data_IF_510090849420
#
_entry.id   IF_510090849420
#
_cell.length_a   1.000
_cell.length_b   1.000
_cell.length_c   1.000
_cell.angle_alpha   90.00
_cell.angle_beta   90.00
_cell.angle_gamma   90.00
#
_symmetry.space_group_name_H-M   'P 1'
#
loop_
_entity.id
_entity.type
_entity.pdbx_description
1 polymer ?
#
# COMPACT_ATOMS: atom_id res chain seq x y z
N UNK A 1 7.91 -4.78 -4.97
CA UNK A 1 6.78 -5.87 -4.81
C UNK A 1 6.50 -6.05 -2.97
N UNK A 2 7.27 -6.16 -2.04
CA UNK A 2 6.74 -5.85 -1.07
C UNK A 2 5.68 -4.79 -0.19
N UNK A 3 6.28 -3.44 -0.80
CA UNK A 3 5.70 -1.88 -0.71
C UNK A 3 4.54 -2.20 -1.26
N UNK A 4 3.67 -2.96 -2.51
CA UNK A 4 2.72 -2.66 -3.43
C UNK A 4 1.58 -4.27 -2.36
N UNK A 5 2.28 -5.03 -1.93
CA UNK A 5 1.70 -5.68 -0.93
C UNK A 5 0.97 -5.14 0.76
N UNK A 6 2.37 -4.55 0.99
CA UNK A 6 2.21 -3.75 2.64
C UNK A 6 0.90 -2.58 2.10
N UNK A 7 0.51 -1.95 0.63
CA UNK A 7 -0.18 -1.08 0.74
C UNK A 7 -1.60 -1.48 0.34
N UNK A 8 -1.55 -2.89 -0.49
CA UNK A 8 -3.10 -3.36 -0.53
C UNK A 8 -3.38 -3.83 0.98
N UNK A 9 -3.24 -4.84 1.75
CA UNK A 9 -4.06 -5.08 3.07
C UNK A 9 -3.80 -3.69 3.72
N UNK A 10 -3.30 -2.66 4.08
CA UNK A 10 -3.51 -1.17 4.88
C UNK A 10 -2.85 -0.18 4.04
N UNK A 11 -3.90 -0.23 3.22
CA UNK A 11 -3.82 1.51 2.06
C UNK A 11 -4.29 2.27 3.48
N UNK A 12 -3.36 3.94 2.76
CA UNK A 12 -3.14 4.88 3.79
C UNK A 12 -4.84 5.43 3.88
N UNK A 13 -5.42 5.42 2.94
CA UNK A 13 -6.93 5.72 2.71
C UNK A 13 -7.84 4.19 2.44
N UNK A 14 -8.16 4.17 3.31
CA UNK A 14 -9.55 3.04 3.47
C UNK A 14 -10.38 3.31 2.23
N UNK A 15 -11.11 4.01 1.97
CA UNK A 15 -12.00 4.73 0.94
C UNK A 15 -12.47 6.03 0.13
N UNK A 16 -12.77 6.39 -0.43
CA UNK A 16 -12.78 7.29 -1.39
C UNK A 16 -14.13 7.70 -1.71
N UNK A 17 -14.62 9.33 -1.79
CA UNK A 17 -15.76 9.08 -1.79
C UNK A 17 -15.72 10.14 -3.51
N UNK A 18 -16.89 9.86 -4.21
CA UNK A 18 -17.13 10.69 -5.48
C UNK A 18 -17.80 10.76 -5.67
N UNK A 19 -18.48 12.21 -6.20
CA UNK A 19 -19.89 12.97 -6.43
C UNK A 19 -20.34 12.79 -8.16
N UNK A 20 -21.42 12.41 -8.31
CA UNK A 20 -22.14 12.03 -9.70
C UNK A 20 -22.36 13.56 -10.16
N UNK A 21 -21.33 14.22 -11.07
CA UNK A 21 -21.49 15.20 -11.35
C UNK A 21 -22.91 15.88 -12.72
N UNK A 22 -23.67 14.83 -13.33
CA UNK A 22 -24.63 14.21 -14.25
C UNK A 22 -25.15 13.17 -13.82
N UNK A 23 -26.41 13.26 -13.80
CA UNK A 23 -27.01 11.58 -14.13
C UNK A 23 -26.25 10.35 -15.17
N UNK A 24 -25.59 10.10 -14.30
CA UNK A 24 -24.90 8.16 -14.99
C UNK A 24 -25.34 7.10 -14.00
N UNK A 25 -25.12 6.32 -15.66
CA UNK A 25 -25.95 4.80 -15.42
C UNK A 25 -24.35 4.10 -14.60
N UNK A 26 -23.87 3.12 -13.95
CA UNK A 26 -23.34 2.21 -13.60
C UNK A 26 -23.87 0.76 -13.28
N UNK A 27 -23.60 0.22 -14.50
CA UNK A 27 -24.11 -1.59 -14.43
C UNK A 27 -25.94 -0.79 -15.07
N UNK A 28 -26.71 -1.97 -14.43
CA UNK A 28 -27.85 -1.64 -13.98
C UNK A 28 -28.52 -0.24 -13.58
N UNK A 29 -27.69 0.09 -12.64
CA UNK A 29 -27.82 1.17 -11.65
C UNK A 29 -27.96 2.49 -12.02
N UNK A 30 -28.86 3.42 -11.91
CA UNK A 30 -29.40 4.71 -12.18
C UNK A 30 -28.47 5.37 -11.31
N UNK A 31 -27.82 6.08 -11.42
CA UNK A 31 -26.94 7.39 -10.62
C UNK A 31 -27.36 8.95 -10.58
N UNK A 32 -28.73 9.39 -9.87
CA UNK A 32 -28.69 10.63 -10.13
C UNK A 32 -27.19 11.74 -9.81
N UNK A 33 -27.77 12.59 -10.44
CA UNK A 33 -26.55 14.03 -10.33
C UNK A 33 -26.39 14.50 -8.29
N UNK A 34 -25.75 14.83 -8.25
CA UNK A 34 -25.27 14.95 -6.81
C UNK A 34 -25.26 13.77 -6.03
N UNK A 35 -25.50 12.87 -6.21
CA UNK A 35 -25.16 11.05 -5.45
C UNK A 35 -23.66 11.20 -5.32
N UNK A 36 -23.51 11.08 -4.17
CA UNK A 36 -22.07 10.77 -3.62
C UNK A 36 -22.26 9.29 -3.59
N UNK A 37 -21.01 8.73 -3.95
CA UNK A 37 -20.20 7.40 -3.67
C UNK A 37 -19.15 7.15 -3.08
N UNK A 38 -19.22 5.94 -2.24
CA UNK A 38 -18.35 5.49 -1.63
C UNK A 38 -17.28 4.13 -2.04
N UNK A 39 -16.34 4.94 -2.73
CA UNK A 39 -15.47 3.53 -3.21
C UNK A 39 -14.34 2.86 -1.95
N UNK A 40 -15.09 1.67 -1.51
CA UNK A 40 -14.51 1.00 -0.50
C UNK A 40 -13.22 0.33 -0.42
N UNK A 41 -11.99 1.38 -0.82
CA UNK A 41 -10.51 0.84 -1.38
C UNK A 41 -10.45 -0.87 -0.54
N UNK A 42 -10.29 -0.36 0.94
CA UNK A 42 -9.67 -1.41 1.77
C UNK A 42 -10.44 -3.00 1.69
N UNK A 43 -11.80 -2.85 1.06
CA UNK A 43 -12.57 -3.91 1.07
C UNK A 43 -12.55 -4.70 -0.76
N UNK A 44 -12.14 -3.87 -0.92
CA UNK A 44 -11.63 -4.42 -2.55
C UNK A 44 -10.51 -4.96 -2.31
N UNK A 45 -9.80 -4.44 -1.92
CA UNK A 45 -8.11 -4.87 -1.62
C UNK A 45 -8.06 -6.07 -1.19
N UNK A 46 -8.87 -6.69 -0.19
CA UNK A 46 -9.00 -7.64 0.60
C UNK A 46 -9.88 -8.95 0.09
N UNK A 47 -11.24 -8.46 -1.08
CA UNK A 47 -11.58 -9.53 -1.45
C UNK A 47 -11.40 -10.81 -2.35
N UNK A 48 -11.78 -11.30 -1.97
CA UNK A 48 -11.11 -12.86 -2.56
C UNK A 48 -12.04 -13.34 -3.90
N UNK A 49 -12.42 -12.53 -4.14
CA UNK A 49 -12.72 -12.41 -5.95
C UNK A 49 -11.73 -11.95 -6.70
N UNK A 50 -11.25 -10.96 -6.32
CA UNK A 50 -9.89 -10.46 -7.07
C UNK A 50 -8.65 -10.51 -6.36
N UNK A 51 -8.49 -10.92 -5.02
CA UNK A 51 -7.34 -10.86 -4.70
C UNK A 51 -7.36 -12.87 -4.06
N UNK A 52 -7.94 -13.74 -5.00
CA UNK A 52 -7.75 -15.57 -4.71
C UNK A 52 -7.92 -15.70 -3.23
N UNK A 53 -8.02 -17.20 -2.65
CA UNK A 53 -8.14 -17.38 -1.57
C UNK A 53 -7.26 -17.04 -0.17
N UNK A 54 -5.68 -16.51 -0.90
CA UNK A 54 -4.95 -15.91 -0.27
C UNK A 54 -5.22 -14.34 0.13
N UNK A 55 -6.16 -14.15 0.11
CA UNK A 55 -6.57 -12.51 0.29
C UNK A 55 -6.27 -11.87 1.30
N UNK A 56 -5.76 -12.48 2.68
CA UNK A 56 -5.93 -12.06 3.80
C UNK A 56 -4.42 -12.25 4.95
N UNK A 57 -3.76 -13.23 3.43
CA UNK A 57 -1.99 -13.44 3.55
C UNK A 57 -1.03 -12.65 2.90
N UNK A 58 -0.01 -11.76 3.72
CA UNK A 58 1.22 -11.10 3.23
C UNK A 58 1.90 -11.82 2.16
N UNK A 59 1.41 -12.04 0.89
CA UNK A 59 2.08 -12.49 -0.22
C UNK A 59 2.90 -11.39 -1.36
N UNK A 60 4.03 -10.81 -1.33
CA UNK A 60 4.82 -9.73 -2.26
C UNK A 60 4.62 -10.66 -3.83
N UNK A 61 4.75 -11.95 -3.52
CA UNK A 61 4.92 -12.78 -4.81
C UNK A 61 4.12 -12.10 -5.91
N UNK A 62 2.95 -12.35 -5.36
CA UNK A 62 1.69 -11.63 -5.98
C UNK A 62 2.24 -10.43 -7.47
N UNK A 63 3.28 -9.57 -7.20
CA UNK A 63 3.33 -8.64 -7.65
C UNK A 63 4.47 -8.81 -8.77
N UNK A 64 4.88 -10.03 -9.00
CA UNK A 64 5.73 -10.47 -9.77
C UNK A 64 5.62 -9.95 -11.46
N UNK A 65 4.52 -10.52 -11.66
CA UNK A 65 3.52 -9.85 -13.05
C UNK A 65 3.43 -8.26 -13.27
N UNK A 66 4.27 -7.26 -11.94
CA UNK A 66 3.61 -6.08 -11.92
C UNK A 66 2.00 -6.03 -11.34
N UNK A 67 1.70 -4.66 -11.14
CA UNK A 67 0.66 -4.65 -10.30
C UNK A 67 -0.67 -4.84 -11.14
N UNK A 68 -0.92 -4.10 -12.43
CA UNK A 68 -1.94 -4.62 -13.42
C UNK A 68 -2.14 -6.15 -13.39
N UNK A 69 -1.09 -7.37 -13.37
CA UNK A 69 -1.69 -8.69 -12.95
C UNK A 69 -1.63 -9.31 -12.09
N UNK A 70 -1.42 -7.96 -10.42
CA UNK A 70 -1.65 -8.95 -9.68
C UNK A 70 -3.35 -9.27 -8.65
N UNK A 71 -3.97 -8.87 -9.33
CA UNK A 71 -5.29 -9.55 -9.16
C UNK A 71 -6.03 -9.40 -10.59
N UNK A 72 -7.17 -10.63 -10.24
CA UNK A 72 -8.34 -10.88 -11.40
C UNK A 72 -8.70 -9.43 -12.26
N UNK A 73 -8.84 -8.32 -11.50
CA UNK A 73 -8.89 -7.19 -12.26
C UNK A 73 -8.05 -5.75 -12.12
N UNK A 74 -7.79 -5.17 -13.19
CA UNK A 74 -6.92 -4.53 -13.02
C UNK A 74 -6.93 -3.22 -12.11
N UNK A 75 -8.24 -3.16 -11.85
CA UNK A 75 -8.28 -2.00 -11.07
C UNK A 75 -8.70 -2.28 -9.66
N UNK A 76 -8.32 -3.58 -8.96
CA UNK A 76 -8.86 -3.84 -8.04
C UNK A 76 -7.19 -3.64 -6.75
N UNK A 77 -6.04 -2.80 -7.53
CA UNK A 77 -5.50 -2.21 -6.71
C UNK A 77 -5.46 -0.81 -6.89
N UNK A 78 -5.75 -0.03 -6.09
CA UNK A 78 -6.05 1.27 -6.09
C UNK A 78 -5.31 1.78 -4.53
N UNK A 79 -4.21 1.69 -4.13
CA UNK A 79 -3.64 2.33 -3.58
C UNK A 79 -2.97 3.79 -2.99
N UNK A 80 -3.38 4.39 -4.19
CA UNK A 80 -3.09 5.86 -4.42
C UNK A 80 -4.40 6.60 -5.07
N UNK A 81 -5.74 6.06 -5.32
CA UNK A 81 -6.74 6.51 -6.32
C UNK A 81 -6.96 5.98 -7.69
N UNK A 82 -7.38 6.42 -8.17
CA UNK A 82 -7.65 6.54 -9.90
C UNK A 82 -8.06 7.46 -10.39
N UNK A 83 -7.08 7.78 -11.61
CA UNK A 83 -7.61 9.00 -12.83
C UNK A 83 -6.77 10.24 -12.46
N UNK A 84 -7.65 11.50 -12.69
CA UNK A 84 -6.71 12.81 -12.61
C UNK A 84 -6.95 13.04 -11.29
N UNK A 85 -7.48 12.47 -10.34
CA UNK A 85 -7.39 12.91 -9.11
C UNK A 85 -6.29 12.01 -8.25
N UNK A 86 -6.10 11.18 -8.74
CA UNK A 86 -4.64 10.00 -8.08
C UNK A 86 -3.55 10.61 -7.25
N UNK A 87 -2.85 10.65 -6.18
CA UNK A 87 -1.77 10.94 -5.23
C UNK A 87 -1.05 11.49 -6.29
N UNK A 88 -0.87 12.93 -6.08
CA UNK A 88 0.08 12.96 -6.77
C UNK A 88 1.76 13.18 -6.10
N UNK A 89 1.60 12.54 -4.82
CA UNK A 89 2.88 12.44 -3.82
C UNK A 89 3.10 10.52 -4.49
N UNK A 90 2.25 10.02 -5.25
CA UNK A 90 2.72 8.54 -5.09
C UNK A 90 3.85 7.90 -5.36
N UNK A 91 4.46 8.51 -7.00
CA UNK A 91 5.94 8.39 -6.92
C UNK A 91 7.26 9.05 -5.90
N UNK A 92 7.01 9.77 -5.21
CA UNK A 92 7.80 10.48 -3.86
C UNK A 92 7.69 9.12 -2.86
N UNK A 93 6.27 9.43 -2.52
CA UNK A 93 6.28 8.40 -1.28
C UNK A 93 6.55 6.86 -1.94
N UNK A 94 6.67 6.20 -2.78
CA UNK A 94 7.07 4.92 -3.13
C UNK A 94 8.26 5.25 -3.40
N UNK A 95 9.12 6.30 -3.26
CA UNK A 95 10.64 6.59 -3.71
C UNK A 95 11.52 6.26 -2.10
N UNK A 96 10.38 6.96 -1.71
CA UNK A 96 10.98 7.38 0.46
C UNK A 96 10.71 6.16 0.89
N UNK A 97 10.07 5.47 0.75
CA UNK A 97 9.29 4.07 1.09
C UNK A 97 10.16 3.01 0.90
N UNK A 98 11.01 2.73 -0.30
CA UNK A 98 11.82 2.26 -0.57
C UNK A 98 12.90 2.44 -0.31
N UNK A 99 13.57 3.39 -0.16
CA UNK A 99 14.72 3.91 0.47
C UNK A 99 15.26 3.38 1.99
N UNK A 100 13.64 4.35 2.67
CA UNK A 100 13.63 4.34 4.23
C UNK A 100 14.02 2.19 4.29
N UNK A 101 12.59 1.84 4.04
CA UNK A 101 12.96 0.05 3.98
C UNK A 101 14.37 -0.54 3.94
N UNK A 102 14.84 -0.01 2.47
CA UNK A 102 16.24 -0.48 1.77
C UNK A 102 17.27 -0.20 3.20
N UNK A 103 17.44 0.69 3.75
CA UNK A 103 18.44 1.03 5.02
C UNK A 103 18.39 0.58 5.89
N UNK A 104 16.74 0.54 6.40
CA UNK A 104 16.56 -0.14 7.85
C UNK A 104 16.80 -1.71 7.81
N UNK A 105 17.03 -2.39 6.64
CA UNK A 105 16.48 -3.42 6.14
C UNK A 105 18.68 -3.98 6.21
N UNK A 106 18.86 -2.78 5.62
CA UNK A 106 20.52 -3.09 5.66
C UNK A 106 21.28 -2.96 7.04
N UNK A 107 20.85 -2.56 8.12
CA UNK A 107 21.41 -1.82 9.19
C UNK A 107 20.52 -3.00 10.36
N UNK A 108 19.65 -3.12 10.43
CA UNK A 108 19.16 -3.72 11.45
C UNK A 108 18.02 -5.01 11.17
N UNK A 109 17.81 -5.96 11.55
CA UNK A 109 17.19 -7.02 12.20
C UNK A 109 15.62 -6.10 13.19
N UNK A 110 14.42 -6.54 12.14
CA UNK A 110 13.75 -5.82 12.95
C UNK A 110 12.54 -6.65 13.71
N UNK A 111 11.66 -6.76 14.97
CA UNK A 111 10.51 -7.58 15.05
C UNK A 111 9.65 -6.84 16.30
N UNK A 112 8.83 -7.52 15.79
CA UNK A 112 7.41 -6.73 16.75
C UNK A 112 7.98 -6.82 18.00
N UNK A 113 7.59 -5.61 18.90
CA UNK A 113 7.78 -5.85 20.29
C UNK A 113 7.00 -6.34 20.26
N UNK A 114 7.07 -7.93 21.64
CA UNK A 114 5.96 -7.88 22.79
C UNK A 114 4.98 -7.65 22.92
N UNK A 115 4.89 -6.10 23.08
CA UNK A 115 3.36 -4.77 23.47
C UNK A 115 3.14 -4.85 22.20
N UNK A 116 3.30 -5.36 20.87
CA UNK A 116 2.67 -4.90 19.80
C UNK A 116 1.25 -5.29 19.78
N UNK A 117 0.45 -4.72 19.81
CA UNK A 117 -1.25 -5.17 19.25
C UNK A 117 -1.72 -5.08 18.24
N UNK A 118 -2.02 -5.69 17.08
CA UNK A 118 -2.55 -5.76 15.74
C UNK A 118 -3.75 -4.91 15.87
N UNK A 119 -4.33 -3.94 16.57
CA UNK A 119 -5.67 -3.30 15.48
C UNK A 119 -5.30 -1.68 14.86
N UNK A 120 -5.55 -1.76 13.52
CA UNK A 120 -5.81 -1.11 13.08
C UNK A 120 -7.01 -0.02 13.02
N UNK A 121 -6.77 0.99 12.84
CA UNK A 121 -8.18 2.30 12.92
C UNK A 121 -8.14 2.74 12.24
N UNK A 122 -8.85 3.88 12.20
CA UNK A 122 -9.88 4.78 10.83
C UNK A 122 -9.92 6.44 11.98
N UNK A 123 -8.79 7.23 11.45
CA UNK A 123 -9.31 8.25 12.11
C UNK A 123 -9.49 9.49 10.58
N UNK A 124 -8.31 9.66 9.53
CA UNK A 124 -8.60 10.20 8.50
C UNK A 124 -7.58 9.05 7.99
N UNK A 125 -6.87 8.63 7.93
CA UNK A 125 -5.59 7.72 7.32
C UNK A 125 -5.83 6.21 8.23
N UNK A 126 -5.89 5.42 7.68
CA UNK A 126 -5.44 3.71 8.88
C UNK A 126 -3.86 3.85 9.41
N UNK A 127 -4.17 3.83 10.64
CA UNK A 127 -3.06 3.65 11.34
C UNK A 127 -3.37 2.78 12.55
N UNK A 128 -2.28 2.33 13.10
CA UNK A 128 -2.02 1.58 14.24
C UNK A 128 -3.01 2.29 15.31
N UNK A 129 -3.92 1.28 16.17
CA UNK A 129 -4.61 2.13 17.18
C UNK A 129 -3.46 2.51 18.39
N UNK A 130 -2.70 1.47 18.88
CA UNK A 130 -1.83 1.45 20.05
C UNK A 130 -0.20 1.65 19.42
N UNK A 131 -0.16 2.44 18.61
CA UNK A 131 0.93 2.08 17.52
C UNK A 131 1.78 0.92 17.06
N UNK A 132 2.75 1.16 16.74
CA UNK A 132 3.24 -0.58 16.23
C UNK A 132 5.25 -0.18 16.88
N UNK A 133 4.44 -0.40 17.78
CA UNK A 133 6.91 -0.84 18.74
C UNK A 133 7.20 -1.88 17.98
N UNK A 134 8.31 -1.45 17.85
CA UNK A 134 9.46 -2.45 16.88
C UNK A 134 11.02 -2.29 17.70
N UNK A 135 11.39 -3.58 17.70
CA UNK A 135 12.81 -3.68 18.20
C UNK A 135 13.37 -3.87 17.23
N UNK A 136 14.47 -2.86 17.09
CA UNK A 136 15.49 -2.66 16.20
C UNK A 136 16.83 -3.50 16.53
N UNK A 137 17.35 -4.45 16.25
CA UNK A 137 18.79 -4.94 16.60
C UNK A 137 20.06 -4.92 15.53
N UNK A 138 21.35 -4.27 15.64
CA UNK A 138 22.21 -4.07 14.68
C UNK A 138 22.42 -5.26 13.84
N UNK A 139 23.06 -5.67 12.66
CA UNK A 139 23.56 -6.52 12.03
C UNK A 139 24.92 -6.33 12.62
N UNK A 140 25.53 -7.61 12.58
CA UNK A 140 26.97 -7.69 13.27
C UNK A 140 27.74 -7.10 12.16
N UNK A 141 27.50 -6.93 11.08
CA UNK A 141 28.59 -6.52 9.93
C UNK A 141 28.18 -5.12 9.06
N UNK A 142 29.21 -3.98 9.28
CA UNK A 142 28.89 -2.35 8.35
C UNK A 142 28.49 -3.39 6.86
N UNK A 143 27.99 -2.53 5.97
CA UNK A 143 27.51 -2.63 4.73
C UNK A 143 28.91 -2.43 4.37
N UNK A 144 29.36 -3.19 2.85
CA UNK A 144 30.57 -3.07 2.67
C UNK A 144 30.26 -2.10 2.16
N UNK A 145 31.36 -0.67 2.29
CA UNK A 145 31.76 0.57 1.98
C UNK A 145 31.18 0.65 0.36
N UNK A 146 30.82 1.67 -0.58
CA UNK A 146 30.87 1.80 -1.60
C UNK A 146 32.36 2.32 -1.84
N UNK A 147 33.10 1.38 -2.43
CA UNK A 147 34.52 2.00 -3.14
C UNK A 147 33.76 2.62 -4.39
N UNK A 148 33.85 4.26 -3.75
CA UNK A 148 34.29 5.46 -4.71
C UNK A 148 35.12 4.95 -5.49
N UNK A 149 35.24 3.86 -6.73
CA UNK A 149 36.02 4.55 -8.09
C UNK A 149 36.10 6.08 -8.32
N UNK A 150 36.98 6.85 -7.72
CA UNK A 150 37.37 7.88 -8.62
C UNK A 150 38.28 7.44 -9.85
N UNK A 151 37.70 7.36 -10.75
CA UNK A 151 38.54 7.39 -12.10
C UNK A 151 38.71 8.72 -12.27
N UNK A 152 39.78 9.48 -12.15
CA UNK A 152 40.02 10.42 -12.94
C UNK A 152 40.68 10.09 -14.39
N UNK A 153 40.20 11.25 -14.86
CA UNK A 153 40.53 11.19 -16.51
C UNK A 153 39.68 11.93 -17.04
#
# INVERSE_FOLDING_TARGET
MILNETLRLYPPAVATIRRAKVDVTLGDLAIPRDTELLIPIMAIHHDARFWGPDAAQFNPGRFAGGAARAATHPLAFIPFGLGSRMCVGQNLALLEAKLTVAVLLQRFELRPSPKYVHAPTVLMLLHPQYGAPVIFRPLSSPPPSASVHTSDE
#
